data_IF_395049026209
#
_entry.id   IF_395049026209
#
_cell.length_a   1.000
_cell.length_b   1.000
_cell.length_c   1.000
_cell.angle_alpha   90.00
_cell.angle_beta   90.00
_cell.angle_gamma   90.00
#
_symmetry.space_group_name_H-M   'P 1'
#
loop_
_entity.id
_entity.type
_entity.pdbx_description
1 polymer ?
#
# COMPACT_ATOMS: atom_id res chain seq x y z
N UNK A 1 -0.27 3.07 -45.04
CA UNK A 1 -1.44 2.88 -44.76
C UNK A 1 -2.13 2.39 -43.61
N UNK A 2 -1.84 2.26 -42.37
CA UNK A 2 -2.31 0.86 -41.52
C UNK A 2 -3.70 1.06 -41.38
N UNK A 3 -4.63 0.22 -41.56
CA UNK A 3 -5.94 0.14 -41.23
C UNK A 3 -6.08 -0.69 -40.18
N UNK A 4 -7.22 -0.43 -39.48
CA UNK A 4 -7.54 -1.56 -38.05
C UNK A 4 -7.22 -0.81 -37.02
N UNK A 5 -7.11 0.76 -36.30
CA UNK A 5 -7.91 0.80 -35.28
C UNK A 5 -9.04 1.36 -35.55
N UNK A 6 -10.27 0.49 -34.92
CA UNK A 6 -11.41 1.05 -35.22
C UNK A 6 -11.89 2.56 -34.50
N UNK A 7 -12.30 3.66 -35.72
CA UNK A 7 -12.38 4.56 -35.84
C UNK A 7 -12.96 5.12 -34.26
N UNK A 8 -13.81 4.37 -33.76
CA UNK A 8 -14.76 4.40 -32.53
C UNK A 8 -13.76 4.64 -30.99
N UNK A 9 -13.25 3.63 -31.09
CA UNK A 9 -11.66 3.55 -30.32
C UNK A 9 -10.77 4.55 -30.11
N UNK A 10 -11.07 5.46 -29.29
CA UNK A 10 -10.39 7.01 -29.11
C UNK A 10 -8.98 6.06 -27.84
N UNK A 11 -7.71 5.09 -28.84
CA UNK A 11 -7.11 4.79 -28.06
C UNK A 11 -5.76 5.87 -28.39
N UNK A 12 -5.19 6.10 -27.30
CA UNK A 12 -4.23 7.28 -27.25
C UNK A 12 -2.47 6.18 -27.02
N UNK A 13 -1.84 7.02 -27.69
CA UNK A 13 -0.34 5.94 -28.02
C UNK A 13 1.06 6.96 -27.32
N UNK A 14 1.31 6.38 -26.37
CA UNK A 14 2.26 6.60 -25.31
C UNK A 14 3.90 6.53 -25.74
N UNK A 15 4.60 7.36 -25.98
CA UNK A 15 6.24 6.90 -26.46
C UNK A 15 6.78 6.40 -24.84
N UNK A 16 8.16 5.56 -25.60
CA UNK A 16 8.77 5.42 -23.89
C UNK A 16 10.00 6.29 -23.19
N UNK A 17 9.68 6.43 -21.97
CA UNK A 17 10.31 7.61 -21.50
C UNK A 17 12.08 7.89 -21.97
N UNK A 18 12.04 8.96 -22.07
CA UNK A 18 14.02 9.49 -22.08
C UNK A 18 14.72 9.08 -20.88
N UNK A 19 13.99 8.81 -19.81
CA UNK A 19 15.04 8.26 -19.02
C UNK A 19 15.23 6.52 -18.87
N UNK A 20 16.63 6.42 -18.83
CA UNK A 20 16.90 5.05 -19.27
C UNK A 20 16.49 4.26 -18.53
N UNK A 21 16.39 4.24 -16.79
CA UNK A 21 16.23 3.62 -16.24
C UNK A 21 14.53 3.05 -16.02
N UNK A 22 13.69 4.11 -16.21
CA UNK A 22 12.59 4.18 -16.48
C UNK A 22 11.64 3.20 -17.64
N UNK A 23 12.41 3.65 -19.11
CA UNK A 23 12.74 2.91 -20.43
C UNK A 23 12.93 1.57 -19.83
N UNK A 24 13.50 0.97 -19.51
CA UNK A 24 14.36 -0.26 -18.84
C UNK A 24 13.06 -1.06 -17.87
N UNK A 25 12.38 -0.44 -16.78
CA UNK A 25 11.57 -0.58 -16.14
C UNK A 25 10.30 -0.82 -17.02
N UNK A 26 9.97 -0.19 -18.16
CA UNK A 26 9.09 -0.52 -19.36
C UNK A 26 9.33 -1.82 -20.13
N UNK A 27 10.45 -1.42 -20.82
CA UNK A 27 11.12 -3.19 -21.49
C UNK A 27 10.86 -4.36 -20.53
N UNK A 28 11.00 -4.12 -19.74
CA UNK A 28 10.81 -5.48 -18.42
C UNK A 28 9.89 -5.97 -18.34
N UNK A 29 8.49 -4.99 -18.32
CA UNK A 29 6.98 -5.13 -17.99
C UNK A 29 6.35 -5.78 -19.22
N UNK A 30 7.23 -5.36 -20.39
CA UNK A 30 6.46 -5.87 -21.57
C UNK A 30 6.87 -7.65 -21.54
N UNK A 31 7.85 -7.94 -20.92
CA UNK A 31 8.56 -9.23 -21.03
C UNK A 31 8.72 -9.94 -22.30
N UNK A 32 9.36 -9.19 -23.29
CA UNK A 32 9.77 -9.91 -24.48
C UNK A 32 11.29 -10.19 -24.60
N UNK A 33 11.40 -11.13 -25.22
CA UNK A 33 13.05 -12.16 -25.35
C UNK A 33 13.57 -11.31 -26.42
N UNK A 34 14.94 -10.63 -26.30
CA UNK A 34 15.95 -10.24 -27.38
C UNK A 34 15.09 -8.92 -27.35
N UNK A 35 14.61 -8.09 -27.08
CA UNK A 35 13.63 -6.93 -27.78
C UNK A 35 13.81 -5.85 -26.85
N UNK A 36 14.16 -4.74 -27.29
CA UNK A 36 14.65 -3.66 -27.12
C UNK A 36 13.70 -2.42 -27.52
N UNK A 37 13.05 -1.14 -26.69
CA UNK A 37 12.00 -0.56 -27.30
C UNK A 37 12.52 0.75 -27.87
N UNK A 38 12.60 0.77 -29.35
CA UNK A 38 12.99 1.92 -30.28
C UNK A 38 12.74 3.16 -29.87
N UNK A 39 12.96 4.24 -30.63
CA UNK A 39 12.50 5.48 -30.51
C UNK A 39 10.83 5.67 -30.88
N UNK A 40 10.35 5.04 -32.14
CA UNK A 40 9.18 5.03 -32.44
C UNK A 40 8.48 3.87 -31.85
N UNK A 41 8.62 2.78 -30.64
CA UNK A 41 8.18 1.90 -30.13
C UNK A 41 6.98 2.72 -29.35
N UNK A 42 5.92 2.48 -29.05
CA UNK A 42 4.50 2.98 -28.58
C UNK A 42 4.06 1.70 -28.00
N UNK A 43 3.48 2.49 -26.78
CA UNK A 43 2.10 1.50 -25.84
C UNK A 43 0.87 2.34 -25.93
N UNK A 44 0.05 1.60 -26.23
CA UNK A 44 -1.54 2.30 -25.83
C UNK A 44 -1.84 2.24 -24.48
N UNK A 45 -2.94 2.90 -24.60
CA UNK A 45 -3.82 3.81 -23.28
C UNK A 45 -4.22 2.11 -22.17
N UNK A 46 -4.57 1.35 -23.00
CA UNK A 46 -5.26 0.18 -21.79
C UNK A 46 -4.26 -0.42 -21.10
N UNK A 47 -3.03 -0.26 -21.50
CA UNK A 47 -1.75 -0.73 -20.84
C UNK A 47 -1.74 -0.08 -19.48
N UNK A 48 -2.62 0.90 -19.04
CA UNK A 48 -2.48 1.92 -18.10
C UNK A 48 -3.97 1.74 -17.12
N UNK A 49 -4.19 1.94 -16.08
CA UNK A 49 -5.17 1.58 -15.31
C UNK A 49 -5.93 3.16 -15.53
N UNK A 50 -5.31 4.40 -15.77
CA UNK A 50 -5.83 5.58 -15.77
C UNK A 50 -6.01 5.88 -17.37
N UNK A 51 -5.54 5.07 -18.07
CA UNK A 51 -5.27 5.29 -19.73
C UNK A 51 -4.02 6.04 -19.91
N UNK A 52 -3.12 6.60 -19.05
CA UNK A 52 -2.08 7.18 -19.48
C UNK A 52 -0.77 6.78 -18.06
N UNK A 53 0.34 7.31 -18.50
CA UNK A 53 1.25 6.88 -17.72
C UNK A 53 1.63 8.07 -16.74
N UNK A 54 1.77 7.93 -15.32
CA UNK A 54 1.92 8.50 -14.49
C UNK A 54 3.48 9.37 -14.61
N UNK A 55 4.23 10.64 -13.76
CA UNK A 55 4.99 10.93 -13.65
C UNK A 55 5.59 10.53 -12.48
N UNK A 56 5.46 10.30 -11.21
CA UNK A 56 4.69 9.80 -9.94
C UNK A 56 5.64 8.30 -9.98
N UNK A 57 6.28 7.71 -9.38
CA UNK A 57 6.88 6.23 -9.11
C UNK A 57 5.79 5.29 -7.98
N UNK A 58 5.53 6.07 -7.33
CA UNK A 58 4.48 5.65 -6.34
C UNK A 58 3.31 5.49 -7.11
N UNK A 59 2.78 5.84 -8.04
CA UNK A 59 1.54 5.84 -8.95
C UNK A 59 1.15 4.01 -9.74
N UNK A 60 0.53 3.49 -9.56
CA UNK A 60 0.20 2.12 -10.18
C UNK A 60 0.78 2.50 -11.56
N UNK A 61 0.23 3.32 -12.45
CA UNK A 61 0.50 3.96 -13.73
C UNK A 61 1.92 4.58 -14.27
N UNK A 62 3.11 4.47 -13.19
CA UNK A 62 4.40 4.75 -13.40
C UNK A 62 4.75 3.66 -14.60
N UNK A 63 4.52 2.73 -14.34
CA UNK A 63 4.94 1.50 -15.43
C UNK A 63 3.30 0.75 -16.15
N UNK A 64 3.50 0.11 -17.40
CA UNK A 64 2.48 -0.26 -18.00
C UNK A 64 2.51 -1.53 -17.35
N UNK A 65 1.25 -2.18 -16.98
CA UNK A 65 1.32 -3.20 -16.02
C UNK A 65 -0.02 -4.25 -16.52
N UNK A 66 -1.00 -3.95 -17.07
CA UNK A 66 -1.92 -4.47 -17.79
C UNK A 66 -1.41 -5.41 -18.85
N UNK A 67 -1.06 -6.30 -19.35
CA UNK A 67 -1.17 -7.09 -19.78
C UNK A 67 -1.69 -8.53 -20.30
N UNK A 68 -2.27 -8.86 -21.01
CA UNK A 68 -2.77 -10.74 -21.13
C UNK A 68 -2.04 -11.81 -20.38
N UNK A 69 -0.77 -11.90 -20.42
CA UNK A 69 -0.22 -12.47 -20.03
C UNK A 69 -0.44 -12.24 -17.97
N UNK A 70 -0.30 -11.32 -17.66
CA UNK A 70 -0.54 -10.91 -16.23
C UNK A 70 -1.84 -10.89 -15.41
N UNK A 71 -2.66 -12.17 -15.19
CA UNK A 71 -3.74 -12.30 -14.71
C UNK A 71 -4.16 -11.66 -13.23
N UNK A 72 -2.86 -11.25 -13.13
CA UNK A 72 -3.50 -10.93 -11.42
C UNK A 72 -2.74 -9.33 -11.10
N UNK A 73 -2.28 -9.43 -12.08
CA UNK A 73 -2.31 -7.63 -11.76
C UNK A 73 -3.35 -6.54 -11.58
N UNK A 74 -4.70 -7.00 -11.60
CA UNK A 74 -5.73 -6.12 -11.20
C UNK A 74 -5.79 -6.09 -9.75
N UNK A 75 -5.37 -7.10 -8.64
CA UNK A 75 -5.65 -7.07 -7.40
C UNK A 75 -4.59 -6.18 -7.19
N UNK A 76 -3.18 -6.10 -7.25
CA UNK A 76 -1.76 -5.53 -7.20
C UNK A 76 -2.21 -3.89 -7.76
N UNK A 77 -2.63 -3.42 -8.79
CA UNK A 77 -2.97 -2.45 -9.42
C UNK A 77 -4.42 -1.60 -8.70
N UNK A 78 -4.97 -2.71 -7.81
CA UNK A 78 -5.91 -1.71 -7.28
C UNK A 78 -5.29 -1.25 -5.94
N UNK A 79 -4.51 -2.26 -4.80
CA UNK A 79 -4.15 -1.60 -4.17
C UNK A 79 -2.71 -0.88 -4.00
N UNK A 80 -2.16 -0.75 -4.76
CA UNK A 80 -1.41 0.37 -5.38
C UNK A 80 -1.70 1.50 -5.45
N UNK A 81 -3.15 1.41 -5.89
CA UNK A 81 -3.75 2.68 -6.56
C UNK A 81 -4.51 3.34 -4.92
N UNK A 82 -5.23 2.04 -4.46
CA UNK A 82 -5.66 2.72 -2.86
C UNK A 82 -4.61 3.32 -1.83
N UNK A 83 -3.65 2.88 -2.07
CA UNK A 83 -2.09 3.23 -1.03
C UNK A 83 -1.73 4.80 -1.62
N UNK A 84 -1.85 4.71 -3.30
CA UNK A 84 -1.40 5.91 -3.56
C UNK A 84 -2.88 7.18 -3.18
N UNK A 85 -3.80 6.89 -3.64
CA UNK A 85 -4.80 7.35 -2.39
C UNK A 85 -4.64 8.06 -1.32
N UNK A 86 -4.68 7.08 -0.32
CA UNK A 86 -4.19 7.67 0.95
C UNK A 86 -2.88 8.53 1.21
N UNK A 87 -1.99 8.31 0.58
CA UNK A 87 -1.04 9.25 0.82
C UNK A 87 -1.44 10.74 0.14
N UNK A 88 -2.14 10.79 -1.11
CA UNK A 88 -2.61 12.00 -1.40
C UNK A 88 -3.87 12.73 -0.57
N UNK A 89 -4.61 11.96 0.10
CA UNK A 89 -5.78 12.51 1.05
C UNK A 89 -5.09 13.02 2.15
N UNK A 90 -3.69 12.23 2.79
CA UNK A 90 -2.93 12.95 3.83
C UNK A 90 -2.40 13.76 3.72
N UNK A 91 -1.70 14.18 2.22
CA UNK A 91 -0.91 15.74 1.83
C UNK A 91 -2.23 16.24 2.20
N UNK A 92 -2.93 16.18 0.89
CA UNK A 92 -4.22 17.18 1.33
C UNK A 92 -4.59 17.69 2.19
N UNK A 93 -5.10 16.91 3.27
CA UNK A 93 -5.72 17.43 4.61
C UNK A 93 -4.89 17.77 5.26
N UNK A 94 -3.48 17.81 5.46
CA UNK A 94 -2.35 18.67 6.10
C UNK A 94 -2.24 20.26 5.43
N UNK A 95 -2.68 19.71 3.72
CA UNK A 95 -3.06 21.41 3.02
C UNK A 95 -4.14 22.17 3.75
N UNK A 96 -5.50 21.39 3.73
CA UNK A 96 -6.76 22.03 3.87
C UNK A 96 -6.40 22.12 5.91
N UNK A 97 -6.83 23.84 5.69
CA UNK A 97 -7.16 24.08 6.84
C UNK A 97 -7.91 22.83 7.55
N UNK A 98 -7.14 22.24 9.12
CA UNK A 98 -7.87 21.55 10.44
C UNK A 98 -9.41 22.34 10.27
N UNK A 99 -10.61 21.89 10.19
CA UNK A 99 -11.65 22.20 10.99
C UNK A 99 -11.12 22.63 12.75
N UNK A 100 -10.91 23.92 12.52
CA UNK A 100 -10.39 24.55 13.78
C UNK A 100 -12.23 24.76 14.73
N UNK A 101 -12.73 23.56 14.79
CA UNK A 101 -13.77 23.68 15.51
C UNK A 101 -13.42 23.79 16.74
N UNK A 102 -14.08 24.47 17.86
CA UNK A 102 -13.91 24.79 18.70
C UNK A 102 -13.01 23.29 19.69
N UNK A 103 -11.98 23.58 20.62
CA UNK A 103 -11.54 22.18 21.16
C UNK A 103 -12.52 22.04 21.82
N UNK A 104 -12.93 20.81 22.57
CA UNK A 104 -13.87 20.15 23.35
C UNK A 104 -13.64 20.61 24.63
N UNK A 105 -14.25 21.49 25.32
CA UNK A 105 -13.73 22.32 26.60
C UNK A 105 -13.51 21.16 27.84
N UNK A 106 -12.22 21.02 28.08
CA UNK A 106 -11.78 19.65 29.05
C UNK A 106 -12.77 19.91 30.10
N UNK A 107 -14.02 19.64 29.89
CA UNK A 107 -15.13 19.62 31.27
C UNK A 107 -13.95 19.49 32.48
N UNK A 108 -13.98 20.32 33.81
CA UNK A 108 -13.62 20.25 34.53
C UNK A 108 -13.09 19.29 35.66
N UNK A 109 -14.19 18.14 35.45
CA UNK A 109 -14.66 17.00 36.47
C UNK A 109 -14.10 15.63 35.55
N UNK A 110 -13.52 15.73 36.86
CA UNK A 110 -12.44 14.17 37.40
C UNK A 110 -11.35 14.64 38.16
N UNK A 111 -11.36 15.71 39.34
CA UNK A 111 -10.33 15.16 40.26
C UNK A 111 -10.58 14.41 41.05
N UNK A 112 -9.87 13.05 40.85
CA UNK A 112 -10.24 11.99 41.89
C UNK A 112 -10.27 12.05 43.21
N UNK A 113 -11.34 11.76 43.87
CA UNK A 113 -11.76 12.06 45.74
C UNK A 113 -10.81 11.32 45.89
N UNK A 114 -10.10 12.29 47.26
CA UNK A 114 -9.05 11.39 47.65
C UNK A 114 -9.35 10.36 48.66
N UNK A 115 -8.16 9.39 48.21
CA UNK A 115 -8.42 7.98 48.63
C UNK A 115 -7.96 7.87 50.62
N UNK A 116 -8.78 8.37 50.92
CA UNK A 116 -8.79 7.58 52.08
C UNK A 116 -8.82 6.25 52.85
N UNK A 117 -8.09 5.37 53.41
CA UNK A 117 -7.93 4.07 54.01
C UNK A 117 -8.97 3.13 53.49
N UNK A 118 -8.30 2.16 53.66
CA UNK A 118 -8.16 0.67 54.36
C UNK A 118 -7.08 -0.16 53.97
N UNK A 119 -6.69 -0.91 54.73
CA UNK A 119 -5.50 -1.61 55.28
C UNK A 119 -4.46 -2.54 54.38
N UNK A 120 -3.41 -2.40 54.97
CA UNK A 120 -2.46 -3.46 54.66
C UNK A 120 -2.67 -4.57 54.97
N UNK A 121 -3.19 -5.55 54.16
CA UNK A 121 -3.04 -7.01 54.66
C UNK A 121 -2.20 -7.74 53.71
N UNK A 122 -1.29 -8.84 54.31
CA UNK A 122 0.23 -8.52 53.72
C UNK A 122 -0.18 -10.20 53.45
N UNK A 123 0.60 -10.59 52.04
CA UNK A 123 0.81 -11.78 52.10
C UNK A 123 0.10 -13.10 51.81
N UNK A 124 0.28 -13.88 50.40
CA UNK A 124 0.31 -14.92 50.49
C UNK A 124 0.58 -15.42 48.95
N UNK A 125 1.76 -15.91 49.00
CA UNK A 125 2.31 -16.79 47.45
C UNK A 125 2.20 -17.74 46.72
N UNK A 126 1.50 -17.17 45.48
CA UNK A 126 1.23 -18.41 44.62
C UNK A 126 2.08 -17.96 43.17
N UNK A 127 2.19 -18.98 42.53
CA UNK A 127 3.71 -19.18 42.14
C UNK A 127 4.18 -18.51 40.68
N UNK A 128 5.21 -18.19 40.61
CA UNK A 128 6.04 -17.17 39.54
C UNK A 128 5.37 -18.19 37.86
N UNK A 129 4.40 -17.08 36.86
CA UNK A 129 4.21 -17.81 35.91
C UNK A 129 4.94 -18.11 35.04
N UNK A 130 5.17 -19.17 34.77
CA UNK A 130 5.90 -19.61 33.26
C UNK A 130 4.38 -18.87 32.07
N UNK A 131 5.89 -17.81 31.62
CA UNK A 131 5.17 -17.68 30.05
C UNK A 131 3.86 -19.30 29.44
N UNK A 132 3.19 -18.74 29.19
CA UNK A 132 2.24 -19.67 28.26
C UNK A 132 3.72 -20.42 26.96
N UNK A 133 4.39 -20.19 26.54
CA UNK A 133 6.10 -20.52 25.72
C UNK A 133 6.34 -21.45 26.51
N UNK A 134 6.93 -21.51 27.60
CA UNK A 134 7.78 -22.36 29.01
C UNK A 134 6.71 -23.80 28.90
N UNK A 135 5.70 -23.60 28.97
CA UNK A 135 4.46 -24.66 29.23
C UNK A 135 4.82 -25.78 28.07
N UNK A 136 4.83 -25.23 27.15
CA UNK A 136 4.69 -25.31 25.75
C UNK A 136 6.20 -26.93 25.68
N UNK A 137 7.39 -25.84 25.84
CA UNK A 137 8.51 -26.29 26.10
C UNK A 137 8.98 -27.94 27.07
N UNK A 138 7.88 -27.78 28.16
CA UNK A 138 7.73 -28.51 28.77
C UNK A 138 7.35 -30.12 28.11
N UNK A 139 6.11 -29.28 28.18
CA UNK A 139 5.47 -30.96 27.07
C UNK A 139 5.85 -31.51 26.29
N UNK A 140 6.65 -30.85 25.75
CA UNK A 140 7.41 -31.50 24.81
C UNK A 140 8.29 -32.54 24.74
N UNK A 141 8.80 -32.06 26.03
CA UNK A 141 10.02 -32.92 26.91
C UNK A 141 9.53 -34.39 27.26
N UNK A 142 8.38 -34.59 27.69
CA UNK A 142 7.91 -35.41 28.46
C UNK A 142 7.33 -36.98 27.16
N UNK A 143 6.73 -36.71 26.09
CA UNK A 143 6.62 -37.35 25.13
C UNK A 143 7.70 -38.11 24.44
N UNK A 144 8.52 -38.54 24.72
CA UNK A 144 10.30 -38.65 24.02
C UNK A 144 10.76 -39.84 25.13
N UNK A 145 10.08 -40.63 26.21
CA UNK A 145 10.02 -41.36 27.45
C UNK A 145 9.28 -42.57 26.84
#
# INVERSE_FOLDING_TARGET
MRGNTNLLSKISMFSFPTNVSRRAEWARAIRREGWSPKPKSRICSKHFVEGKPSNNPDHPDWNPSIFPFEKENKRFNENKMARFRRVQDRRTAVLLPLPVGPLPQLSSALLPEPILSLPLMMSQNLPLGLSAYQQMCQAATMMIS
#
